data_IF_969010846297
#
_entry.id   IF_969010846297
#
_cell.length_a   1.000
_cell.length_b   1.000
_cell.length_c   1.000
_cell.angle_alpha   90.00
_cell.angle_beta   90.00
_cell.angle_gamma   90.00
#
_symmetry.space_group_name_H-M   'P 1'
#
loop_
_entity.id
_entity.type
_entity.pdbx_description
1 polymer ?
#
# COMPACT_ATOMS: atom_id res chain seq x y z
N UNK A 1 44.10 -15.00 39.00
CA UNK A 1 43.84 -15.50 37.76
C UNK A 1 42.41 -15.06 36.97
N UNK A 2 42.60 -14.17 36.63
CA UNK A 2 41.34 -13.30 35.60
C UNK A 2 40.55 -14.33 35.08
N UNK A 3 39.23 -14.53 35.27
CA UNK A 3 38.54 -15.48 34.02
C UNK A 3 37.98 -14.44 33.79
N UNK A 4 37.69 -14.62 31.76
CA UNK A 4 37.06 -14.02 31.31
C UNK A 4 35.57 -14.65 30.65
N UNK A 5 34.58 -13.66 30.25
CA UNK A 5 32.96 -14.24 30.21
C UNK A 5 33.25 -13.96 28.30
N UNK A 6 33.10 -15.49 27.47
CA UNK A 6 33.40 -15.10 26.30
C UNK A 6 31.71 -15.12 25.58
N UNK A 7 30.91 -14.36 25.51
CA UNK A 7 29.24 -14.63 25.28
C UNK A 7 29.47 -15.03 23.48
N UNK A 8 29.15 -16.10 23.08
CA UNK A 8 28.89 -16.05 21.67
C UNK A 8 28.24 -16.07 20.99
N UNK A 9 28.44 -15.00 20.11
CA UNK A 9 27.48 -14.28 19.43
C UNK A 9 27.17 -14.72 18.21
N UNK A 10 26.13 -14.55 17.53
CA UNK A 10 25.48 -15.13 16.51
C UNK A 10 26.15 -14.81 15.31
N UNK A 11 26.72 -16.39 14.25
CA UNK A 11 27.23 -15.21 13.26
C UNK A 11 26.12 -14.45 12.14
N UNK A 12 25.87 -13.31 12.04
CA UNK A 12 24.77 -12.80 11.15
C UNK A 12 25.25 -13.47 9.64
N UNK A 13 24.31 -13.97 9.16
CA UNK A 13 24.08 -13.76 7.77
C UNK A 13 24.50 -12.49 7.07
N UNK A 14 24.64 -12.57 5.65
CA UNK A 14 24.95 -11.62 4.78
C UNK A 14 23.56 -10.40 4.90
N UNK A 15 22.73 -11.45 4.63
CA UNK A 15 21.32 -10.65 4.20
C UNK A 15 20.72 -9.89 5.71
N UNK A 16 21.19 -10.57 6.61
CA UNK A 16 20.84 -9.80 8.12
C UNK A 16 21.97 -8.82 8.16
N UNK A 17 22.43 -8.95 7.93
CA UNK A 17 24.08 -7.50 8.15
C UNK A 17 23.35 -6.35 6.70
N UNK A 18 22.99 -6.80 5.89
CA UNK A 18 22.40 -5.68 4.58
C UNK A 18 20.97 -5.22 5.55
N UNK A 19 20.25 -6.04 6.42
CA UNK A 19 18.86 -5.40 6.85
C UNK A 19 19.39 -4.67 7.99
N UNK A 20 20.17 -5.22 8.62
CA UNK A 20 21.06 -3.94 9.79
C UNK A 20 21.06 -3.04 9.12
N UNK A 21 22.11 -2.88 8.14
CA UNK A 21 22.96 -1.88 7.83
C UNK A 21 21.87 -0.82 6.97
N UNK A 22 20.81 -1.26 6.47
CA UNK A 22 19.76 -0.70 6.15
C UNK A 22 18.88 0.10 6.79
N UNK A 23 18.03 -0.41 8.25
CA UNK A 23 17.75 0.32 9.47
C UNK A 23 18.73 1.12 9.82
N UNK A 24 19.87 0.95 10.07
CA UNK A 24 21.30 2.10 10.75
C UNK A 24 20.89 2.86 9.62
N UNK A 25 21.02 3.01 8.19
CA UNK A 25 20.80 4.32 7.72
C UNK A 25 19.86 4.74 7.77
N UNK A 26 18.43 4.33 7.75
CA UNK A 26 17.04 5.00 7.96
C UNK A 26 17.15 5.55 9.04
N UNK A 27 17.99 4.87 10.13
CA UNK A 27 17.69 5.72 11.20
C UNK A 27 18.56 6.81 11.53
N UNK A 28 19.52 7.18 10.84
CA UNK A 28 20.79 7.85 10.65
C UNK A 28 19.91 9.51 9.95
N UNK A 29 18.99 8.54 9.02
CA UNK A 29 18.06 9.95 8.16
C UNK A 29 17.08 10.59 8.71
N UNK A 30 16.13 9.77 10.02
CA UNK A 30 15.66 9.87 10.75
C UNK A 30 16.34 11.16 11.63
N UNK A 31 17.04 10.41 12.60
CA UNK A 31 18.00 11.35 13.60
C UNK A 31 17.63 12.45 13.47
N UNK A 32 18.26 13.83 12.63
CA UNK A 32 17.70 14.73 12.50
C UNK A 32 16.58 15.69 12.72
N UNK A 33 15.58 14.68 12.24
CA UNK A 33 14.15 15.30 12.54
C UNK A 33 13.39 14.75 13.65
N UNK A 34 13.73 13.56 14.32
CA UNK A 34 13.73 13.54 15.81
C UNK A 34 13.90 14.27 17.02
N UNK A 35 14.97 14.87 16.52
CA UNK A 35 15.80 15.79 17.35
C UNK A 35 15.00 17.22 17.64
N UNK A 36 14.74 17.36 16.81
CA UNK A 36 13.92 18.76 16.31
C UNK A 36 12.38 18.53 16.55
N UNK A 37 11.57 18.93 18.07
CA UNK A 37 10.21 18.88 18.18
C UNK A 37 9.29 19.81 17.20
N UNK A 38 9.86 20.89 16.42
CA UNK A 38 9.23 21.58 16.26
C UNK A 38 9.81 21.58 14.36
N UNK A 39 9.00 21.67 13.29
CA UNK A 39 8.80 21.77 12.42
C UNK A 39 9.65 22.94 11.95
N UNK A 40 10.40 23.56 11.05
CA UNK A 40 10.83 25.14 10.02
C UNK A 40 9.82 25.19 9.62
N UNK A 41 10.02 26.84 9.55
CA UNK A 41 9.03 27.77 9.01
C UNK A 41 8.73 27.31 7.45
N UNK A 42 9.99 26.73 6.52
CA UNK A 42 10.09 26.34 5.36
C UNK A 42 9.34 25.28 4.96
N UNK A 43 9.40 24.07 5.93
CA UNK A 43 9.42 23.03 6.18
C UNK A 43 7.32 23.06 6.19
N UNK A 44 6.40 24.34 7.31
CA UNK A 44 5.34 24.68 7.19
C UNK A 44 4.80 25.35 6.09
N UNK A 45 5.56 25.69 5.21
CA UNK A 45 5.15 26.48 4.20
C UNK A 45 4.71 25.48 3.03
N UNK A 46 5.67 24.67 3.15
CA UNK A 46 5.50 23.66 2.16
C UNK A 46 4.67 22.50 2.56
N UNK A 47 4.28 22.41 3.50
CA UNK A 47 3.43 21.49 4.25
C UNK A 47 2.18 22.10 4.07
N UNK A 48 1.51 23.41 4.13
CA UNK A 48 0.87 24.20 4.38
C UNK A 48 -0.09 23.86 3.00
N UNK A 49 0.63 24.60 1.76
CA UNK A 49 -0.32 23.61 0.77
C UNK A 49 -0.94 22.75 0.65
N UNK A 50 0.15 21.28 0.57
CA UNK A 50 -0.14 20.17 0.73
C UNK A 50 -1.27 19.36 1.62
N UNK A 51 -1.71 19.97 3.08
CA UNK A 51 -2.11 20.32 4.33
C UNK A 51 -3.61 20.93 4.11
N UNK A 52 -3.57 22.02 3.48
CA UNK A 52 -4.48 23.09 2.86
C UNK A 52 -5.56 21.74 1.76
N UNK A 53 -5.46 21.11 1.05
CA UNK A 53 -5.86 20.43 0.50
C UNK A 53 -6.70 19.26 1.13
N UNK A 54 -6.16 18.92 2.17
CA UNK A 54 -7.37 18.38 3.07
C UNK A 54 -8.34 19.60 4.30
N UNK A 55 -9.27 20.10 3.56
CA UNK A 55 -10.23 20.23 4.36
C UNK A 55 -10.21 20.19 5.90
N UNK A 56 -9.92 21.88 6.42
CA UNK A 56 -10.56 22.02 7.53
C UNK A 56 -11.75 23.00 7.26
N UNK A 57 -12.91 22.09 7.16
CA UNK A 57 -13.74 23.42 7.60
C UNK A 57 -13.94 24.08 9.20
N UNK A 58 -13.95 25.49 8.63
CA UNK A 58 -14.32 26.82 9.74
C UNK A 58 -14.95 26.59 10.72
N UNK A 59 -14.27 26.95 11.74
CA UNK A 59 -15.31 26.36 12.67
C UNK A 59 -16.79 27.08 12.72
N UNK A 60 -17.07 28.54 11.95
CA UNK A 60 -18.11 28.95 11.66
C UNK A 60 -18.80 28.80 10.31
N UNK A 61 -18.68 27.45 9.57
CA UNK A 61 -19.28 27.46 8.33
C UNK A 61 -20.44 26.48 8.67
N UNK A 62 -21.67 27.50 9.09
CA UNK A 62 -22.65 26.72 9.06
C UNK A 62 -23.14 25.97 8.20
N UNK A 63 -23.35 24.23 8.27
CA UNK A 63 -23.58 23.46 7.47
C UNK A 63 -24.52 24.16 6.11
N UNK A 64 -24.79 24.03 5.28
CA UNK A 64 -25.91 24.36 4.47
C UNK A 64 -27.10 24.02 4.89
N UNK A 65 -28.28 24.44 4.93
CA UNK A 65 -29.39 23.79 5.29
C UNK A 65 -29.74 22.67 4.50
N UNK A 66 -29.53 22.68 3.00
CA UNK A 66 -29.53 21.77 2.07
C UNK A 66 -28.33 20.72 1.77
N UNK A 67 -27.32 20.88 2.47
CA UNK A 67 -26.34 19.67 2.25
C UNK A 67 -26.74 18.41 3.21
N UNK A 68 -27.66 17.47 1.78
CA UNK A 68 -27.40 16.12 2.28
C UNK A 68 -26.32 15.92 1.87
N UNK A 69 -25.50 15.01 2.94
CA UNK A 69 -24.36 14.35 3.28
C UNK A 69 -24.54 13.16 2.62
N UNK A 70 -23.96 13.04 1.25
CA UNK A 70 -24.11 11.57 0.60
C UNK A 70 -23.99 10.40 1.37
N UNK A 71 -24.18 9.34 1.70
CA UNK A 71 -24.30 8.35 2.39
C UNK A 71 -22.95 7.97 1.68
N UNK A 72 -22.04 7.38 2.66
CA UNK A 72 -20.86 6.97 2.11
C UNK A 72 -20.94 5.27 2.63
N UNK A 73 -21.15 4.15 1.35
CA UNK A 73 -21.54 3.05 1.71
C UNK A 73 -19.82 2.35 2.02
N UNK A 74 -19.76 1.86 3.54
CA UNK A 74 -18.60 1.76 4.02
C UNK A 74 -18.74 0.07 3.53
N UNK A 75 -17.61 -0.10 2.78
CA UNK A 75 -17.46 -1.44 3.00
C UNK A 75 -17.36 -2.68 3.68
N UNK A 76 -17.83 -3.78 3.47
CA UNK A 76 -17.84 -4.41 5.14
C UNK A 76 -16.53 -4.84 5.84
N UNK A 77 -14.95 -4.60 4.89
CA UNK A 77 -14.23 -4.42 5.48
C UNK A 77 -13.60 -3.21 6.80
N UNK A 78 -14.21 -2.07 5.93
CA UNK A 78 -14.21 -1.01 6.85
C UNK A 78 -15.04 -0.95 8.06
N UNK A 79 -16.39 -1.06 7.90
CA UNK A 79 -17.19 -1.23 9.10
C UNK A 79 -16.58 -2.48 10.11
N UNK A 80 -15.93 -3.85 10.03
CA UNK A 80 -15.20 -4.75 11.25
C UNK A 80 -14.21 -3.76 11.19
N UNK A 81 -13.61 -3.13 11.02
CA UNK A 81 -12.17 -2.43 11.27
C UNK A 81 -12.48 -1.16 12.35
N UNK A 82 -13.68 -0.35 11.95
CA UNK A 82 -14.26 0.02 12.43
C UNK A 82 -15.03 -0.59 14.00
N UNK A 83 -15.32 -1.27 14.07
CA UNK A 83 -16.07 -2.07 15.01
C UNK A 83 -15.05 -3.00 16.11
N UNK A 84 -13.68 -3.13 15.63
CA UNK A 84 -12.71 -3.48 16.15
C UNK A 84 -12.01 -2.30 17.22
N UNK A 85 -11.92 -1.40 16.73
CA UNK A 85 -11.52 0.04 17.52
C UNK A 85 -12.77 0.72 18.26
N UNK A 86 -12.19 0.39 19.79
CA UNK A 86 -13.55 1.41 20.49
C UNK A 86 -13.69 2.75 20.22
N UNK A 87 -14.55 3.05 19.75
CA UNK A 87 -14.79 4.57 20.06
C UNK A 87 -14.85 5.07 21.72
N UNK A 88 -13.89 5.30 21.80
CA UNK A 88 -13.72 6.21 23.43
C UNK A 88 -14.32 7.68 22.89
N UNK A 89 -15.59 7.47 23.20
CA UNK A 89 -16.65 8.63 23.25
C UNK A 89 -15.85 9.42 24.00
N UNK A 90 -15.29 10.58 23.62
CA UNK A 90 -14.76 11.61 24.48
C UNK A 90 -15.82 12.59 24.59
N UNK A 91 -17.00 12.62 24.86
CA UNK A 91 -17.77 13.80 25.21
C UNK A 91 -17.98 13.84 26.96
N UNK A 92 -17.20 12.68 28.00
CA UNK A 92 -16.78 13.22 29.09
C UNK A 92 -15.53 13.44 29.53
N UNK A 93 -15.41 14.21 29.28
CA UNK A 93 -14.41 15.13 30.11
C UNK A 93 -15.42 16.27 31.11
N UNK A 94 -15.98 15.66 32.17
CA UNK A 94 -16.25 16.45 33.50
C UNK A 94 -16.66 15.00 34.38
N UNK A 95 -15.65 14.33 35.07
CA UNK A 95 -16.14 14.32 36.44
C UNK A 95 -16.59 12.58 36.46
N UNK A 96 -16.09 11.62 36.37
CA UNK A 96 -16.39 9.92 37.65
C UNK A 96 -15.30 9.02 37.62
N UNK A 97 -15.46 8.65 38.52
CA UNK A 97 -14.32 7.87 38.70
C UNK A 97 -13.97 6.60 38.30
N UNK A 98 -12.46 5.83 38.27
CA UNK A 98 -12.06 4.64 37.67
C UNK A 98 -12.81 3.36 38.39
N UNK A 99 -13.60 2.90 37.77
CA UNK A 99 -13.67 1.23 38.33
C UNK A 99 -13.28 0.44 37.28
N UNK A 100 -12.04 -0.24 37.50
CA UNK A 100 -11.49 -1.33 36.89
C UNK A 100 -12.09 -2.65 36.65
N UNK A 101 -12.82 -2.87 35.60
CA UNK A 101 -12.99 -4.32 35.32
C UNK A 101 -11.95 -5.27 34.14
N UNK A 102 -11.76 -5.83 34.70
CA UNK A 102 -10.72 -7.28 34.47
C UNK A 102 -11.73 -7.71 33.03
N UNK A 103 -11.19 -8.31 31.51
CA UNK A 103 -11.73 -8.87 30.83
C UNK A 103 -11.67 -10.50 30.98
N UNK A 104 -13.21 -11.02 31.08
CA UNK A 104 -13.13 -12.16 30.41
C UNK A 104 -12.70 -13.28 29.18
N UNK A 105 -11.94 -14.14 29.00
CA UNK A 105 -12.03 -15.31 27.68
C UNK A 105 -12.82 -15.55 26.81
N UNK A 106 -13.56 -15.39 25.58
CA UNK A 106 -14.72 -15.68 25.18
C UNK A 106 -14.01 -16.32 24.04
N UNK A 107 -14.77 -17.93 24.11
CA UNK A 107 -14.36 -18.93 23.53
C UNK A 107 -14.26 -18.70 21.63
N UNK A 108 -13.39 -19.33 20.92
CA UNK A 108 -13.71 -19.23 19.82
C UNK A 108 -14.48 -20.41 18.84
N UNK A 109 -15.85 -20.60 19.06
CA UNK A 109 -16.82 -21.54 18.22
C UNK A 109 -17.62 -20.98 17.91
N UNK A 110 -18.22 -19.12 17.80
CA UNK A 110 -19.37 -18.74 17.22
C UNK A 110 -18.55 -17.89 16.03
N UNK A 111 -17.18 -18.22 15.06
CA UNK A 111 -17.03 -17.78 14.28
C UNK A 111 -17.72 -17.97 12.63
N UNK A 112 -18.17 -19.18 12.92
CA UNK A 112 -19.43 -19.96 11.50
C UNK A 112 -20.05 -18.55 10.90
N UNK A 113 -19.59 -18.26 9.72
CA UNK A 113 -19.48 -17.68 9.09
C UNK A 113 -21.31 -18.07 8.10
N UNK A 114 -22.39 -17.00 8.22
CA UNK A 114 -23.60 -17.09 7.74
C UNK A 114 -23.59 -17.66 6.09
N UNK A 115 -23.24 -18.61 5.77
CA UNK A 115 -23.47 -18.65 4.04
C UNK A 115 -24.30 -17.65 3.13
N UNK A 116 -24.77 -16.81 3.66
CA UNK A 116 -25.61 -15.84 3.21
C UNK A 116 -24.58 -14.43 2.63
N UNK A 117 -23.53 -14.65 3.42
CA UNK A 117 -22.44 -13.34 3.29
C UNK A 117 -21.60 -14.13 1.28
N UNK A 118 -21.39 -14.80 1.52
CA UNK A 118 -20.99 -15.62 0.04
C UNK A 118 -21.56 -15.13 -1.10
N UNK A 119 -22.72 -14.85 -1.05
CA UNK A 119 -23.69 -14.36 -2.14
C UNK A 119 -23.75 -13.10 -2.77
N UNK A 120 -22.94 -11.97 -2.05
CA UNK A 120 -23.26 -10.76 -2.03
C UNK A 120 -21.40 -10.48 -2.81
N UNK A 121 -20.83 -11.13 -2.64
CA UNK A 121 -19.43 -11.35 -3.67
C UNK A 121 -19.73 -11.51 -4.89
N UNK A 122 -20.34 -12.19 -5.42
CA UNK A 122 -20.43 -12.79 -6.54
C UNK A 122 -20.94 -11.44 -7.24
N UNK A 123 -21.51 -10.49 -6.98
CA UNK A 123 -22.69 -9.35 -7.67
C UNK A 123 -21.66 -8.15 -7.87
N UNK A 124 -20.68 -7.87 -6.97
CA UNK A 124 -19.25 -6.96 -7.26
C UNK A 124 -18.30 -7.51 -7.55
N UNK A 125 -18.27 -8.97 -7.94
CA UNK A 125 -17.32 -9.47 -8.93
C UNK A 125 -18.26 -10.00 -10.39
N UNK A 126 -19.50 -9.52 -10.65
CA UNK A 126 -19.67 -9.59 -12.11
C UNK A 126 -19.84 -7.71 -12.17
N UNK A 127 -20.28 -7.24 -10.86
CA UNK A 127 -19.87 -5.50 -11.94
C UNK A 127 -18.42 -5.41 -12.29
N UNK A 128 -17.48 -5.93 -11.71
CA UNK A 128 -16.19 -5.73 -12.22
C UNK A 128 -15.96 -6.62 -13.43
N UNK A 129 -17.28 -7.91 -13.64
CA UNK A 129 -17.06 -8.19 -15.22
C UNK A 129 -17.13 -7.44 -16.38
N UNK A 130 -18.16 -6.26 -15.78
CA UNK A 130 -18.76 -5.84 -17.41
C UNK A 130 -17.91 -4.30 -17.76
N UNK A 131 -16.71 -3.88 -16.42
CA UNK A 131 -15.44 -3.25 -16.58
C UNK A 131 -14.56 -3.74 -17.55
N UNK A 132 -14.63 -4.72 -16.88
CA UNK A 132 -13.38 -5.72 -17.58
C UNK A 132 -13.47 -6.10 -19.05
N UNK A 133 -14.95 -6.46 -19.28
CA UNK A 133 -15.69 -6.65 -20.32
C UNK A 133 -15.51 -5.35 -21.65
N UNK A 134 -15.76 -4.69 -21.36
CA UNK A 134 -15.04 -2.74 -21.97
C UNK A 134 -13.79 -2.89 -21.95
N UNK A 135 -13.02 -3.28 -21.04
CA UNK A 135 -11.56 -3.01 -21.48
C UNK A 135 -11.08 -3.90 -22.26
N UNK A 136 -11.47 -5.55 -22.25
CA UNK A 136 -11.23 -6.38 -23.32
C UNK A 136 -11.40 -6.19 -24.57
N UNK A 137 -12.72 -5.61 -24.78
CA UNK A 137 -13.03 -4.75 -26.13
C UNK A 137 -12.48 -3.77 -26.65
N UNK A 138 -12.01 -2.67 -25.31
CA UNK A 138 -10.96 -1.30 -26.22
C UNK A 138 -9.93 -1.91 -26.72
N UNK A 139 -8.79 -3.52 -25.78
CA UNK A 139 -7.65 -3.85 -26.14
C UNK A 139 -7.71 -5.16 -27.30
N UNK A 140 -9.04 -5.11 -27.92
CA UNK A 140 -8.63 -6.73 -28.71
C UNK A 140 -8.30 -6.07 -29.93
N UNK A 141 -7.96 -4.58 -30.23
CA UNK A 141 -7.39 -4.53 -31.30
C UNK A 141 -5.76 -4.40 -31.21
N UNK A 142 -5.33 -4.87 -31.98
CA UNK A 142 -3.57 -4.86 -32.36
C UNK A 142 -2.96 -3.28 -31.87
N UNK A 143 -3.49 -2.71 -32.43
CA UNK A 143 -3.06 -1.30 -31.94
C UNK A 143 -3.28 -0.76 -30.34
N UNK A 144 -4.49 -1.10 -29.69
CA UNK A 144 -4.96 -0.89 -28.71
C UNK A 144 -4.07 -1.62 -27.36
N UNK A 145 -3.57 -3.19 -28.00
CA UNK A 145 -2.74 -3.60 -26.99
C UNK A 145 -0.90 -3.12 -27.59
N UNK A 146 -0.93 -2.69 -28.45
CA UNK A 146 0.62 -2.22 -28.78
C UNK A 146 0.71 -0.48 -27.80
N UNK A 147 -0.62 -0.09 -27.91
CA UNK A 147 -0.38 0.99 -26.97
C UNK A 147 -0.55 0.94 -25.61
N UNK A 148 -1.52 0.33 -24.76
CA UNK A 148 -1.41 -0.30 -23.73
C UNK A 148 -0.06 -0.93 -23.23
N UNK A 149 0.85 -1.84 -24.72
CA UNK A 149 2.15 -2.22 -23.89
C UNK A 149 3.14 -1.31 -23.42
N UNK A 150 2.74 0.07 -25.01
CA UNK A 150 3.99 0.99 -24.60
C UNK A 150 4.03 1.88 -23.11
N UNK A 151 2.56 2.13 -22.72
CA UNK A 151 2.35 2.92 -21.29
C UNK A 151 2.67 1.84 -20.52
N UNK A 152 3.04 0.26 -20.31
CA UNK A 152 3.08 -0.45 -19.63
C UNK A 152 4.65 -0.65 -19.35
N UNK A 153 4.92 -0.80 -21.13
CA UNK A 153 6.54 -1.41 -20.48
C UNK A 153 7.60 -0.48 -19.89
N UNK A 154 7.31 0.90 -20.20
CA UNK A 154 8.28 1.54 -19.97
C UNK A 154 8.59 2.16 -18.05
N UNK A 155 9.78 2.13 -17.60
CA UNK A 155 10.40 2.17 -16.48
C UNK A 155 9.56 3.75 -16.00
N UNK A 156 8.82 4.30 -14.86
CA UNK A 156 8.29 5.06 -14.40
C UNK A 156 9.77 5.88 -13.89
N UNK A 157 10.30 6.23 -14.77
CA UNK A 157 11.30 7.26 -14.54
C UNK A 157 10.31 8.32 -14.38
N UNK A 158 10.75 9.48 -13.61
CA UNK A 158 9.94 10.74 -13.05
C UNK A 158 9.01 10.99 -12.26
N UNK A 159 8.09 9.69 -12.22
CA UNK A 159 6.95 10.12 -11.65
C UNK A 159 7.39 9.47 -9.98
N UNK A 160 6.92 10.58 -9.13
CA UNK A 160 7.72 10.68 -7.43
C UNK A 160 6.91 9.77 -6.55
N UNK A 161 6.03 9.32 -7.04
CA UNK A 161 5.06 7.86 -6.06
C UNK A 161 5.67 6.67 -6.14
N UNK A 162 6.69 6.20 -7.19
CA UNK A 162 7.03 4.70 -7.90
C UNK A 162 5.79 3.17 -7.38
N UNK A 163 4.61 4.05 -7.39
CA UNK A 163 3.96 3.16 -6.28
C UNK A 163 3.43 1.91 -8.04
N UNK A 164 3.23 1.91 -8.67
CA UNK A 164 3.54 0.95 -9.55
C UNK A 164 4.67 0.15 -10.14
N UNK A 165 6.15 0.41 -9.89
CA UNK A 165 7.27 -0.53 -9.71
C UNK A 165 6.82 -1.05 -8.31
N UNK A 166 6.77 -0.52 -7.27
CA UNK A 166 6.32 -1.40 -6.10
C UNK A 166 5.98 -2.14 -5.93
N UNK A 167 4.31 -2.24 -6.40
CA UNK A 167 3.15 -3.12 -6.96
C UNK A 167 3.19 -4.63 -7.93
N UNK A 168 4.54 -3.69 -9.11
CA UNK A 168 4.96 -4.70 -10.10
C UNK A 168 6.12 -5.61 -9.82
N UNK A 169 6.65 -5.14 -8.41
CA UNK A 169 7.70 -6.10 -7.67
C UNK A 169 7.38 -6.55 -6.63
N UNK A 170 6.30 -6.97 -5.81
CA UNK A 170 5.65 -7.40 -5.06
C UNK A 170 5.26 -8.49 -4.89
N UNK A 171 5.13 -9.21 -5.93
CA UNK A 171 4.81 -10.29 -6.80
C UNK A 171 4.99 -11.47 -7.86
N UNK A 172 6.48 -10.93 -8.43
CA UNK A 172 6.85 -11.56 -9.83
C UNK A 172 8.11 -12.00 -9.47
N UNK A 173 8.54 -13.22 -9.95
CA UNK A 173 9.64 -14.57 -9.45
C UNK A 173 11.08 -13.22 -10.28
N UNK A 174 11.80 -13.15 -8.95
CA UNK A 174 13.13 -12.19 -9.32
C UNK A 174 13.93 -12.69 -10.16
N UNK A 175 14.14 -14.08 -10.33
CA UNK A 175 14.50 -14.72 -11.57
C UNK A 175 14.09 -14.70 -12.81
N UNK A 176 12.51 -14.38 -13.47
CA UNK A 176 12.42 -14.06 -14.61
C UNK A 176 12.27 -12.70 -14.68
N UNK A 177 12.83 -11.69 -14.08
CA UNK A 177 13.03 -10.42 -14.33
C UNK A 177 14.17 -9.99 -14.46
N UNK A 178 15.31 -10.73 -13.80
CA UNK A 178 16.81 -10.49 -14.17
C UNK A 178 16.83 -11.55 -16.06
N UNK A 179 16.00 -12.31 -16.18
CA UNK A 179 16.22 -12.91 -17.60
C UNK A 179 15.66 -11.91 -18.47
N UNK A 180 14.81 -11.64 -18.33
CA UNK A 180 13.82 -9.98 -19.20
C UNK A 180 14.97 -8.57 -19.14
N UNK A 181 15.94 -8.62 -18.33
CA UNK A 181 16.53 -7.66 -18.48
C UNK A 181 18.02 -8.20 -19.16
N UNK A 182 18.37 -9.16 -18.93
CA UNK A 182 18.94 -9.72 -19.85
C UNK A 182 18.84 -10.14 -21.55
N UNK A 183 17.43 -9.98 -21.72
CA UNK A 183 16.70 -10.28 -22.74
C UNK A 183 16.68 -11.91 -23.55
N UNK A 184 16.44 -13.24 -22.38
CA UNK A 184 16.45 -13.75 -22.24
C UNK A 184 14.94 -14.64 -21.85
N UNK A 185 14.31 -15.16 -22.67
CA UNK A 185 12.91 -16.06 -22.26
C UNK A 185 12.74 -16.34 -21.37
N UNK A 186 11.45 -15.68 -20.63
CA UNK A 186 11.22 -15.64 -19.72
C UNK A 186 9.59 -16.09 -19.60
N UNK A 187 8.90 -16.22 -17.90
CA UNK A 187 7.41 -16.71 -18.31
C UNK A 187 6.56 -14.89 -17.99
N UNK A 188 6.93 -13.69 -17.40
CA UNK A 188 6.60 -12.90 -17.60
C UNK A 188 5.33 -12.80 -18.35
N UNK A 189 4.31 -11.80 -18.13
CA UNK A 189 3.07 -10.80 -18.79
C UNK A 189 3.77 -10.09 -19.55
N UNK A 190 2.88 -10.55 -21.31
CA UNK A 190 3.96 -9.49 -22.29
C UNK A 190 3.79 -7.75 -22.12
N UNK A 191 2.72 -7.79 -21.50
CA UNK A 191 3.30 -6.20 -20.88
C UNK A 191 4.02 -5.85 -20.09
N UNK A 192 4.91 -6.72 -19.40
CA UNK A 192 5.91 -6.47 -18.57
C UNK A 192 7.42 -6.57 -19.65
N UNK A 193 7.05 -7.40 -20.39
CA UNK A 193 8.07 -7.88 -21.27
C UNK A 193 9.12 -6.86 -22.56
N UNK A 194 9.65 -5.85 -21.84
CA UNK A 194 9.86 -4.51 -22.52
C UNK A 194 10.98 -5.16 -23.68
N UNK A 195 11.75 -6.04 -23.24
CA UNK A 195 12.95 -6.47 -24.61
C UNK A 195 12.35 -7.63 -25.13
N UNK A 196 11.61 -8.67 -24.74
CA UNK A 196 11.35 -9.96 -25.35
C UNK A 196 9.75 -10.15 -25.21
N UNK A 197 9.43 -8.68 -25.40
CA UNK A 197 7.51 -9.58 -25.76
C UNK A 197 7.56 -9.27 -27.39
N UNK A 198 6.14 -9.36 -27.76
CA UNK A 198 5.89 -9.57 -28.81
C UNK A 198 5.71 -8.29 -29.62
N UNK A 199 5.60 -6.91 -28.57
CA UNK A 199 5.97 -5.87 -29.13
C UNK A 199 7.38 -4.94 -29.03
N UNK A 200 8.16 -5.77 -28.61
CA UNK A 200 9.21 -5.29 -28.11
C UNK A 200 9.89 -4.65 -29.41
N UNK A 201 10.90 -3.68 -29.45
CA UNK A 201 11.35 -3.43 -30.94
C UNK A 201 13.01 -3.92 -30.53
N UNK A 202 12.63 -4.83 -31.11
CA UNK A 202 14.15 -5.74 -31.03
C UNK A 202 15.25 -5.26 -31.12
N UNK A 203 15.85 -4.98 -29.97
CA UNK A 203 17.13 -4.70 -29.48
C UNK A 203 17.70 -6.49 -30.06
N UNK A 204 18.22 -6.62 -31.62
CA UNK A 204 18.63 -7.30 -32.17
C UNK A 204 19.86 -8.00 -30.93
N UNK A 205 19.84 -8.92 -30.42
CA UNK A 205 20.49 -9.56 -29.04
C UNK A 205 22.16 -9.76 -30.13
N UNK A 206 22.66 -9.05 -28.98
CA UNK A 206 24.10 -9.01 -29.25
C UNK A 206 25.12 -10.03 -29.29
N UNK A 207 24.92 -10.61 -30.47
CA UNK A 207 25.87 -11.51 -30.77
C UNK A 207 27.21 -11.99 -30.15
#
# INVERSE_FOLDING_TARGET
MALKLDIPQKQSTREQQRKLNRRRADAERWKPKLQRPYPRLGEIRTAYPLKLMRHYPKPNTFSQPNFVKPKIDTSARVSRLLEQFPLTDTTHADGAEYEELSPSPVSPVDQAIPLSTLRENFEEARSAHTGLQANKHITESEEAQRSAWLAFSLPEEGRSDRGREAMMQSGLITDDLDLEAAGQRNQLPEWKKHCTGRFAKGRKAAR
#
